data_IF_817818357902
#
_entry.id   IF_817818357902
#
_cell.length_a   1.000
_cell.length_b   1.000
_cell.length_c   1.000
_cell.angle_alpha   90.00
_cell.angle_beta   90.00
_cell.angle_gamma   90.00
#
_symmetry.space_group_name_H-M   'P 1'
#
loop_
_entity.id
_entity.type
_entity.pdbx_description
1 polymer ?
#
# COMPACT_ATOMS: atom_id res chain seq x y z
N UNK A 1 4.23 -25.69 -5.28
CA UNK A 1 3.22 -24.97 -4.66
C UNK A 1 4.04 -23.91 -4.03
N UNK A 2 3.50 -23.01 -4.28
CA UNK A 2 4.21 -21.23 -3.09
C UNK A 2 3.85 -20.38 -2.46
N UNK A 3 4.97 -19.92 -1.91
CA UNK A 3 4.43 -18.99 -0.70
C UNK A 3 4.63 -18.01 -0.81
N UNK A 4 3.85 -16.78 -0.66
CA UNK A 4 4.15 -15.24 -0.37
C UNK A 4 4.40 -15.06 0.56
N UNK A 5 5.21 -14.31 0.91
CA UNK A 5 5.08 -12.90 2.37
C UNK A 5 5.06 -11.71 2.23
N UNK A 6 4.13 -10.91 2.41
CA UNK A 6 3.67 -9.68 2.78
C UNK A 6 3.60 -9.27 4.07
N UNK A 7 4.87 -8.17 3.92
CA UNK A 7 5.25 -7.43 5.10
C UNK A 7 4.98 -5.77 5.09
N UNK A 8 5.47 -5.73 6.04
CA UNK A 8 4.96 -3.91 6.55
C UNK A 8 5.98 -3.90 7.80
N UNK A 9 6.63 -2.47 6.78
CA UNK A 9 8.15 -2.44 7.58
C UNK A 9 7.68 -0.73 8.08
N UNK A 10 8.55 -0.26 9.33
CA UNK A 10 8.78 1.11 9.56
C UNK A 10 9.44 1.97 8.45
N UNK A 11 9.35 2.85 8.48
CA UNK A 11 10.59 3.98 7.69
C UNK A 11 11.92 3.63 7.82
N UNK A 12 12.32 2.78 9.01
CA UNK A 12 13.72 2.16 9.27
C UNK A 12 14.24 0.84 8.76
N UNK A 13 13.12 0.26 8.48
CA UNK A 13 13.12 -1.28 7.95
C UNK A 13 12.81 -2.07 9.29
N UNK A 14 12.21 -1.48 9.94
CA UNK A 14 11.83 -2.62 11.12
C UNK A 14 10.81 -3.10 10.68
N UNK A 15 10.88 -4.67 10.72
CA UNK A 15 9.44 -5.25 10.55
C UNK A 15 8.44 -5.05 11.29
N UNK A 16 7.35 -4.72 11.21
CA UNK A 16 6.31 -4.29 11.93
C UNK A 16 5.10 -5.06 11.68
N UNK A 17 4.92 -6.48 10.66
CA UNK A 17 4.38 -7.18 10.28
C UNK A 17 3.89 -7.62 9.95
N UNK A 18 3.56 -9.41 9.04
CA UNK A 18 3.52 -10.00 7.78
C UNK A 18 2.61 -10.91 7.75
N UNK A 19 2.14 -11.47 6.56
CA UNK A 19 1.04 -12.76 6.49
C UNK A 19 1.72 -12.88 5.43
N UNK A 20 1.38 -14.41 6.05
CA UNK A 20 1.83 -15.79 4.58
C UNK A 20 0.85 -15.75 3.90
N UNK A 21 0.45 -16.54 2.32
CA UNK A 21 -0.22 -16.51 1.53
C UNK A 21 0.74 -17.35 0.65
N UNK A 22 -0.93 -18.23 0.13
CA UNK A 22 -0.84 -18.83 -0.92
C UNK A 22 0.03 -17.70 -2.13
N UNK A 23 0.80 -18.22 -3.17
CA UNK A 23 1.27 -17.61 -4.13
C UNK A 23 0.33 -17.23 -4.90
N UNK A 24 -0.90 -18.07 -5.07
CA UNK A 24 -1.37 -17.98 -6.18
C UNK A 24 -2.66 -16.94 -5.74
N UNK A 25 -2.61 -16.00 -4.80
CA UNK A 25 -3.34 -15.65 -3.97
C UNK A 25 -3.08 -13.98 -4.74
N UNK A 26 -3.74 -12.76 -4.74
CA UNK A 26 -3.54 -11.61 -4.58
C UNK A 26 -3.49 -11.04 -3.56
N UNK A 27 -2.08 -10.07 -3.42
CA UNK A 27 -1.56 -9.30 -2.38
C UNK A 27 -2.90 -8.20 -1.64
N UNK A 28 -3.46 -7.89 -2.47
CA UNK A 28 -4.81 -6.75 -2.06
C UNK A 28 -5.43 -7.40 -1.23
N UNK A 29 -5.65 -8.41 -0.85
CA UNK A 29 -6.69 -9.07 -0.50
C UNK A 29 -6.12 -9.16 1.25
N UNK A 30 -4.94 -9.04 1.11
CA UNK A 30 -4.57 -9.19 2.83
C UNK A 30 -4.03 -7.72 3.28
N UNK A 31 -3.52 -6.59 2.15
CA UNK A 31 -2.98 -5.46 2.97
C UNK A 31 -4.33 -4.96 3.93
N UNK A 32 -5.44 -4.91 3.78
CA UNK A 32 -6.17 -4.15 4.82
C UNK A 32 -5.96 -5.32 6.30
N UNK A 33 -6.03 -6.19 6.43
CA UNK A 33 -5.61 -7.12 7.71
C UNK A 33 -4.32 -6.69 7.87
N UNK A 34 -2.95 -6.04 7.30
CA UNK A 34 -1.69 -5.90 7.35
C UNK A 34 -1.99 -4.90 7.99
N UNK A 35 -2.49 -3.84 7.78
CA UNK A 35 -2.52 -2.39 7.79
C UNK A 35 -3.25 -2.04 8.90
N UNK A 36 -4.33 -3.44 9.79
CA UNK A 36 -5.23 -2.79 10.77
C UNK A 36 -4.64 -2.34 12.02
N UNK A 37 -5.82 -1.32 12.95
CA UNK A 37 -5.03 -1.11 13.88
C UNK A 37 -3.34 -1.16 14.28
N UNK A 38 -2.73 -0.13 12.97
CA UNK A 38 -1.21 0.25 13.11
C UNK A 38 -1.77 1.72 12.86
N UNK A 39 -1.23 2.41 13.13
CA UNK A 39 -0.65 3.89 13.05
C UNK A 39 0.12 4.66 12.26
N UNK A 40 -0.22 5.16 11.36
CA UNK A 40 1.09 5.70 10.52
C UNK A 40 0.50 7.03 9.74
N UNK A 41 1.57 8.17 9.63
CA UNK A 41 1.16 9.01 9.04
C UNK A 41 1.04 9.10 7.57
N UNK A 42 1.86 8.04 6.76
CA UNK A 42 1.72 7.63 5.27
C UNK A 42 2.00 6.27 4.64
N UNK A 43 1.66 5.70 3.91
CA UNK A 43 2.27 4.86 3.54
C UNK A 43 2.81 4.32 1.91
N UNK A 44 3.95 3.64 1.65
CA UNK A 44 4.50 3.71 0.59
C UNK A 44 4.23 2.07 0.24
N UNK A 45 3.92 1.98 -1.16
CA UNK A 45 3.68 0.45 -1.33
C UNK A 45 3.87 0.43 -2.93
N UNK A 46 3.99 -0.72 -3.46
CA UNK A 46 4.23 -1.38 -4.87
C UNK A 46 2.58 -0.84 -5.82
N UNK A 47 2.78 -0.69 -6.95
CA UNK A 47 1.73 -0.44 -7.77
C UNK A 47 0.60 -1.61 -7.33
N UNK A 48 0.88 -2.54 -7.85
CA UNK A 48 -0.15 -3.74 -7.31
C UNK A 48 -0.84 -3.74 -5.98
N UNK A 49 -0.82 -2.89 -5.03
CA UNK A 49 -1.53 -2.63 -4.01
C UNK A 49 -2.16 -1.19 -4.36
N UNK A 50 -2.65 -0.88 -5.61
CA UNK A 50 -3.31 0.53 -6.16
C UNK A 50 -4.86 0.11 -6.62
N UNK A 51 -5.71 -0.39 -5.44
CA UNK A 51 -6.96 -0.33 -5.09
C UNK A 51 -7.83 0.42 -4.81
N UNK A 52 -8.94 0.92 -5.49
CA UNK A 52 -9.83 2.19 -4.60
C UNK A 52 -10.21 1.68 -3.42
N UNK A 53 -10.66 0.64 -2.89
CA UNK A 53 -10.35 0.27 -1.53
C UNK A 53 -9.17 0.74 -0.60
N UNK A 54 -8.07 0.71 -0.66
CA UNK A 54 -6.93 1.17 -0.18
C UNK A 54 -7.07 2.14 -0.20
N UNK A 55 -7.50 3.00 -1.42
CA UNK A 55 -6.91 4.34 -1.43
C UNK A 55 -7.96 5.33 -0.80
N UNK A 56 -9.37 4.69 -0.18
CA UNK A 56 -10.19 5.38 0.49
C UNK A 56 -10.16 5.07 1.76
N UNK A 57 -9.85 3.81 2.25
CA UNK A 57 -9.24 3.77 3.43
C UNK A 57 -8.13 4.35 4.00
N UNK A 58 -7.18 4.99 3.14
CA UNK A 58 -5.73 5.51 3.33
C UNK A 58 -6.45 7.37 3.44
N UNK A 59 -7.26 7.81 2.19
CA UNK A 59 -7.30 9.14 2.78
C UNK A 59 -8.52 9.22 4.07
N UNK A 60 -9.44 8.18 4.47
CA UNK A 60 -10.15 8.31 5.63
C UNK A 60 -9.71 8.31 6.45
N UNK A 61 -8.54 7.89 6.75
CA UNK A 61 -7.12 8.03 7.92
C UNK A 61 -6.48 9.23 8.09
N UNK A 62 -6.30 9.62 7.07
CA UNK A 62 -5.76 11.09 6.67
C UNK A 62 -4.58 10.76 6.45
N UNK A 63 -4.08 9.65 6.09
CA UNK A 63 -2.50 8.95 5.72
C UNK A 63 -1.69 9.74 4.54
N UNK A 64 -0.65 9.95 4.29
CA UNK A 64 0.11 10.07 2.88
C UNK A 64 -0.31 8.99 1.90
N UNK A 65 0.00 8.86 1.13
CA UNK A 65 -0.85 7.47 0.20
C UNK A 65 0.53 7.71 -1.12
N UNK A 66 1.90 7.09 -0.93
CA UNK A 66 2.43 6.98 -1.88
C UNK A 66 2.88 5.98 -2.84
N UNK A 67 1.61 5.64 -3.45
CA UNK A 67 1.87 4.46 -4.39
C UNK A 67 1.37 4.95 -5.72
N UNK A 68 2.16 4.16 -6.61
CA UNK A 68 1.99 4.85 -8.44
C UNK A 68 0.57 4.42 -8.89
N UNK A 69 -0.03 4.69 -9.66
CA UNK A 69 -1.61 4.82 -9.89
C UNK A 69 -1.34 3.83 -11.30
N UNK A 70 -2.14 2.59 -11.08
CA UNK A 70 -2.05 0.98 -12.06
C UNK A 70 -2.76 1.81 -13.62
N UNK A 71 -1.89 1.61 -14.22
CA UNK A 71 -1.93 1.93 -16.10
C UNK A 71 -3.43 1.63 -16.29
N UNK A 72 -3.58 1.04 -16.20
CA UNK A 72 -5.29 0.13 -16.63
C UNK A 72 -6.21 0.28 -15.23
N UNK A 73 -6.24 1.39 -14.75
CA UNK A 73 -7.07 2.09 -14.05
C UNK A 73 -8.16 2.81 -14.30
N UNK A 74 -9.41 2.83 -14.90
CA UNK A 74 -10.61 2.55 -15.43
C UNK A 74 -10.54 4.61 -15.13
N UNK A 75 -10.72 4.96 -14.24
CA UNK A 75 -10.14 6.64 -13.75
C UNK A 75 -9.20 7.05 -13.10
N UNK A 76 -7.93 7.22 -13.49
CA UNK A 76 -7.11 8.28 -13.14
C UNK A 76 -7.34 8.89 -12.03
N UNK A 77 -6.80 9.09 -10.83
CA UNK A 77 -7.37 10.08 -9.47
C UNK A 77 -6.26 11.16 -10.19
N UNK A 78 -7.17 12.77 -9.91
CA UNK A 78 -6.91 13.45 -10.07
C UNK A 78 -5.65 14.20 -8.84
N UNK A 79 -6.27 14.19 -7.49
CA UNK A 79 -6.17 14.88 -6.29
C UNK A 79 -4.90 13.60 -5.56
N UNK A 80 -4.56 12.97 -6.11
CA UNK A 80 -3.29 12.24 -5.10
C UNK A 80 -2.11 13.22 -5.08
N UNK A 81 -1.80 13.36 -4.19
CA UNK A 81 -0.27 14.23 -4.35
C UNK A 81 0.11 13.26 -5.43
N UNK A 82 0.98 14.49 -6.00
CA UNK A 82 2.24 13.22 -6.95
C UNK A 82 3.28 12.93 -6.16
N UNK A 83 4.12 11.87 -6.22
CA UNK A 83 5.64 11.76 -5.84
C UNK A 83 6.40 13.34 -6.19
N UNK A 84 6.79 13.84 -5.07
CA UNK A 84 7.98 14.95 -5.15
C UNK A 84 9.19 14.35 -6.37
N UNK A 85 9.32 15.46 -7.53
CA UNK A 85 9.70 15.13 -8.55
C UNK A 85 11.43 15.06 -8.21
N UNK A 86 11.79 15.63 -7.17
CA UNK A 86 12.97 15.75 -6.38
C UNK A 86 13.17 15.01 -5.34
N UNK A 87 14.38 13.77 -5.46
CA UNK A 87 13.99 13.20 -4.44
C UNK A 87 14.80 13.17 -3.54
N UNK A 88 14.03 13.15 -2.11
CA UNK A 88 14.25 12.72 -0.82
C UNK A 88 12.80 12.08 -0.28
N UNK A 89 13.38 11.26 0.23
CA UNK A 89 12.22 10.44 1.18
C UNK A 89 12.49 10.91 2.26
#
# INVERSE_FOLDING_TARGET
MTTKILALTDALGNLVRFRLMPGNRYDSIEVPPLIDNVEFGGLIADKAFDSNALVAELNERGARIVISQHPARALKLKNRPRKPTNGVI
#
